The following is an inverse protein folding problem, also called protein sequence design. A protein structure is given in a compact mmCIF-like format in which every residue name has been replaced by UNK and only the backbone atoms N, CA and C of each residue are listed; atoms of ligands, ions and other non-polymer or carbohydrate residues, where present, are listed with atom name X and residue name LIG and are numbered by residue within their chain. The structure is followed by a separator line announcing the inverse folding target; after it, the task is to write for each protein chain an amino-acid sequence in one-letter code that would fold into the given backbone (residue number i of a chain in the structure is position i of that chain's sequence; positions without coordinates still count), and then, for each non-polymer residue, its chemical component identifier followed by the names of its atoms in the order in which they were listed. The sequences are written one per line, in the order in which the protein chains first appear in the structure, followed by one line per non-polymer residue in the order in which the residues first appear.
data_IF_443693967135
#
_entry.id   IF_443693967135
#
_cell.length_a   1.000
_cell.length_b   1.000
_cell.length_c   1.000
_cell.angle_alpha   90.00
_cell.angle_beta   90.00
_cell.angle_gamma   90.00
#
_symmetry.space_group_name_H-M   'P 1'
#
loop_
_entity.id
_entity.type
_entity.pdbx_description
1 polymer ?
#
# COMPACT_ATOMS: atom_id res chain seq x y z
N UNK A 1 -38.06 10.15 0.73
CA UNK A 1 -37.02 10.89 1.74
C UNK A 1 -36.95 11.93 1.70
N UNK A 2 -37.19 13.08 2.46
CA UNK A 2 -36.77 14.08 2.41
C UNK A 2 -35.93 14.53 3.51
N UNK A 3 -34.45 14.93 3.81
CA UNK A 3 -33.61 15.75 5.14
C UNK A 3 -34.51 16.68 5.43
N UNK A 4 -34.62 17.24 6.85
CA UNK A 4 -35.38 18.15 7.61
C UNK A 4 -34.33 19.31 7.34
N UNK A 5 -34.87 21.00 7.14
CA UNK A 5 -33.62 21.49 6.87
C UNK A 5 -32.64 22.26 8.45
N UNK A 6 -32.95 21.48 9.48
CA UNK A 6 -32.04 21.38 10.76
C UNK A 6 -30.59 20.79 10.24
N UNK A 7 -30.90 19.32 9.49
CA UNK A 7 -30.14 18.35 9.36
C UNK A 7 -29.21 19.15 8.39
N UNK A 8 -29.40 19.68 7.30
CA UNK A 8 -29.12 20.46 5.93
C UNK A 8 -27.92 21.55 6.20
N UNK A 9 -28.91 22.38 7.63
CA UNK A 9 -27.79 23.56 7.97
C UNK A 9 -26.74 23.17 8.99
N UNK A 10 -26.98 21.96 9.78
CA UNK A 10 -26.00 20.81 10.74
C UNK A 10 -24.99 20.93 9.46
N UNK A 11 -25.43 20.33 8.73
CA UNK A 11 -23.90 19.82 8.36
C UNK A 11 -23.52 20.53 6.91
N UNK A 12 -23.98 21.69 6.77
CA UNK A 12 -23.51 22.92 5.84
C UNK A 12 -22.72 23.80 6.99
N UNK A 13 -22.89 23.97 8.43
CA UNK A 13 -22.26 24.83 9.22
C UNK A 13 -20.97 24.30 10.11
N UNK A 14 -21.14 22.03 10.11
CA UNK A 14 -19.82 21.66 10.45
C UNK A 14 -19.70 20.84 9.89
N UNK A 15 -19.00 20.85 8.84
CA UNK A 15 -18.54 20.43 7.51
C UNK A 15 -17.53 19.25 7.81
N UNK A 16 -16.46 19.82 8.82
CA UNK A 16 -15.06 18.96 9.58
C UNK A 16 -15.39 18.04 11.09
N UNK A 17 -15.29 16.93 10.74
CA UNK A 17 -15.12 16.45 11.74
C UNK A 17 -14.02 16.37 13.20
N UNK A 18 -14.65 16.19 14.43
CA UNK A 18 -13.71 16.42 15.24
C UNK A 18 -12.49 15.10 15.79
N UNK A 19 -13.00 13.88 15.03
CA UNK A 19 -12.58 12.76 15.00
C UNK A 19 -10.93 12.68 14.08
N UNK A 20 -10.10 12.07 14.33
CA UNK A 20 -9.06 12.41 13.28
C UNK A 20 -8.96 10.52 12.86
N UNK A 21 -9.21 10.47 11.05
CA UNK A 21 -8.40 9.13 11.08
C UNK A 21 -6.59 8.71 11.09
N UNK A 22 -6.75 8.17 12.11
CA UNK A 22 -5.73 7.61 12.50
C UNK A 22 -5.06 6.05 11.45
N UNK A 23 -4.07 6.33 10.95
CA UNK A 23 -3.36 5.57 10.15
C UNK A 23 -1.90 5.02 10.10
N UNK A 24 -1.34 4.20 9.93
CA UNK A 24 0.37 3.98 10.34
C UNK A 24 0.61 3.83 8.52
N UNK A 25 1.49 4.68 8.26
CA UNK A 25 2.23 4.85 7.26
C UNK A 25 2.95 3.01 6.45
N UNK A 26 2.83 2.90 5.39
CA UNK A 26 2.97 0.89 4.86
C UNK A 26 4.67 1.26 4.18
N UNK A 27 4.86 2.67 3.82
CA UNK A 27 6.02 3.19 3.39
C UNK A 27 6.67 4.30 3.43
N UNK A 28 7.78 4.78 3.82
CA UNK A 28 8.35 5.57 4.97
C UNK A 28 9.88 5.99 3.56
N UNK A 29 10.08 6.86 2.09
CA UNK A 29 11.34 6.83 2.08
C UNK A 29 11.38 8.35 1.98
N UNK A 30 12.84 8.52 2.16
CA UNK A 30 13.17 9.85 2.65
C UNK A 30 13.88 10.44 1.09
N UNK A 31 13.91 11.82 0.87
CA UNK A 31 14.38 12.38 -0.30
C UNK A 31 13.99 11.99 -1.68
N UNK A 32 12.64 11.21 -2.04
CA UNK A 32 11.76 10.77 -3.02
C UNK A 32 10.71 11.68 -2.59
N UNK A 33 10.24 12.10 -3.61
CA UNK A 33 8.83 12.67 -4.06
C UNK A 33 7.96 11.66 -4.88
N UNK A 34 6.97 11.03 -4.16
CA UNK A 34 5.93 10.39 -4.36
C UNK A 34 4.87 11.21 -5.23
N UNK A 35 4.34 11.27 -6.52
CA UNK A 35 3.48 11.90 -7.44
C UNK A 35 2.13 11.10 -7.13
N UNK A 36 2.00 9.73 -7.61
CA UNK A 36 0.87 9.41 -7.90
C UNK A 36 0.92 8.02 -7.36
N UNK A 37 -0.32 7.29 -7.11
CA UNK A 37 -0.64 5.59 -6.46
C UNK A 37 -1.67 5.62 -7.60
N UNK A 38 -1.50 3.92 -7.73
CA UNK A 38 -2.44 3.27 -8.06
C UNK A 38 -2.66 2.05 -7.59
N UNK A 39 -3.65 1.35 -7.11
CA UNK A 39 -3.68 -0.22 -6.48
C UNK A 39 -4.27 -0.80 -7.40
N UNK A 40 -3.64 -2.28 -7.40
CA UNK A 40 -4.49 -3.21 -7.65
C UNK A 40 -4.51 -4.34 -6.55
N UNK A 41 -5.60 -4.85 -6.92
CA UNK A 41 -5.77 -6.38 -5.95
C UNK A 41 -5.63 -7.49 -6.84
N UNK A 42 -4.40 -8.50 -6.45
CA UNK A 42 -4.06 -9.66 -7.04
C UNK A 42 -3.99 -10.62 -6.32
N UNK A 43 -5.00 -11.61 -6.89
CA UNK A 43 -5.25 -12.87 -6.78
C UNK A 43 -4.11 -14.07 -6.67
N UNK A 44 -2.87 -14.20 -5.73
CA UNK A 44 -2.26 -15.29 -5.86
C UNK A 44 -2.24 -16.80 -5.76
N UNK A 45 -1.22 -17.26 -6.06
CA UNK A 45 -1.77 -19.23 -6.24
C UNK A 45 -1.95 -19.53 -4.87
N UNK A 46 -1.75 -18.96 -3.71
CA UNK A 46 -1.80 -19.41 -2.57
C UNK A 46 -3.72 -18.73 -2.45
N UNK A 47 -4.47 -18.82 -3.65
CA UNK A 47 -5.84 -17.68 -3.27
C UNK A 47 -5.68 -16.47 -2.25
N UNK A 48 -5.11 -16.32 -2.08
CA UNK A 48 -5.15 -14.71 -0.74
C UNK A 48 -4.90 -14.19 -2.02
N UNK A 49 -5.66 -12.77 -1.22
CA UNK A 49 -5.18 -11.46 -2.18
C UNK A 49 -4.46 -10.27 -2.08
N UNK A 50 -3.64 -9.95 -2.60
CA UNK A 50 -2.25 -9.22 -1.79
C UNK A 50 -2.77 -7.60 -2.99
N UNK A 51 -2.41 -6.36 -1.93
CA UNK A 51 -2.38 -5.46 -2.87
C UNK A 51 -0.85 -5.13 -3.55
N UNK A 52 -1.01 -4.60 -4.58
CA UNK A 52 0.25 -4.27 -5.40
C UNK A 52 0.15 -2.97 -5.85
N UNK A 53 0.92 -1.88 -4.91
CA UNK A 53 1.01 -0.64 -5.45
C UNK A 53 1.76 -0.22 -6.65
N UNK A 54 1.57 0.34 -7.68
CA UNK A 54 2.46 1.50 -8.54
C UNK A 54 2.45 2.78 -8.15
N UNK A 55 3.93 3.07 -7.97
CA UNK A 55 4.03 4.49 -7.26
C UNK A 55 4.90 5.08 -8.18
N UNK A 56 4.53 6.17 -8.95
CA UNK A 56 4.98 6.99 -9.69
C UNK A 56 5.62 8.80 -8.58
N UNK A 57 7.00 8.80 -9.55
CA UNK A 57 7.64 10.03 -8.73
C UNK A 57 7.96 11.46 -9.26
N UNK A 58 7.89 12.42 -9.02
CA UNK A 58 8.69 13.99 -9.70
C UNK A 58 9.48 13.56 -10.57
N UNK A 59 10.60 12.63 -10.09
CA UNK A 59 11.67 12.66 -10.87
C UNK A 59 11.38 11.18 -12.47
N UNK A 60 10.79 10.95 -12.23
CA UNK A 60 10.30 9.99 -13.26
C UNK A 60 10.43 8.43 -12.84
N UNK A 61 10.23 7.98 -11.97
CA UNK A 61 10.48 6.85 -11.47
C UNK A 61 8.97 6.57 -11.47
N UNK A 62 9.36 4.84 -11.33
CA UNK A 62 7.68 3.96 -10.97
C UNK A 62 8.21 2.46 -10.34
N UNK A 63 8.02 2.81 -8.84
CA UNK A 63 8.31 2.05 -8.05
C UNK A 63 7.20 0.91 -7.88
N UNK A 64 7.44 -0.65 -8.14
CA UNK A 64 6.19 -1.42 -7.76
C UNK A 64 6.47 -2.33 -6.66
N UNK A 65 5.62 -2.02 -5.82
CA UNK A 65 5.23 -2.79 -4.08
C UNK A 65 4.63 -3.58 -3.68
N UNK A 66 4.85 -4.72 -3.34
CA UNK A 66 3.73 -5.40 -2.73
C UNK A 66 3.81 -4.92 -1.38
N UNK A 67 2.23 -5.43 -0.45
CA UNK A 67 1.90 -5.38 1.06
C UNK A 67 2.04 -6.38 1.46
N UNK A 68 2.76 -6.63 1.99
CA UNK A 68 3.15 -7.91 2.82
C UNK A 68 2.65 -8.20 4.23
N UNK A 69 1.03 -8.71 5.01
CA UNK A 69 0.96 -8.52 5.77
C UNK A 69 0.98 -7.44 6.38
N UNK A 70 1.56 -6.24 7.24
CA UNK A 70 2.13 -5.30 7.73
C UNK A 70 3.24 -4.34 7.33
N UNK A 71 3.79 -4.81 5.88
CA UNK A 71 5.20 -4.49 5.55
C UNK A 71 4.94 -4.15 4.19
N UNK A 72 5.40 -3.18 3.70
CA UNK A 72 5.96 -3.24 1.91
C UNK A 72 7.47 -3.70 1.32
N UNK A 73 6.95 -4.01 0.65
CA UNK A 73 8.28 -4.59 -0.02
C UNK A 73 8.47 -4.29 -1.73
N UNK A 74 9.66 -3.47 -1.72
CA UNK A 74 10.18 -2.95 -3.09
C UNK A 74 10.64 -3.93 -3.75
N UNK A 75 9.46 -4.39 -5.10
CA UNK A 75 9.79 -5.37 -6.17
C UNK A 75 10.55 -4.85 -7.37
N UNK A 76 10.45 -3.82 -7.48
CA UNK A 76 11.30 -3.11 -8.25
C UNK A 76 11.12 -1.12 -8.86
N UNK A 77 12.52 -1.13 -9.26
CA UNK A 77 12.08 0.86 -9.36
C UNK A 77 12.70 1.05 -10.75
N UNK A 78 12.00 1.13 -12.04
CA UNK A 78 12.01 1.84 -12.97
C UNK A 78 12.12 2.93 -13.42
N UNK A 79 13.00 3.46 -14.26
CA UNK A 79 13.33 4.57 -14.37
C UNK A 79 12.58 5.00 -16.23
N UNK A 80 11.05 5.41 -15.90
CA UNK A 80 10.65 5.47 -17.02
C UNK A 80 11.15 6.19 -17.95
N UNK A 81 12.07 7.53 -18.07
CA UNK A 81 11.90 8.50 -18.93
C UNK A 81 13.51 8.42 -19.13
N UNK A 82 13.79 8.83 -20.38
CA UNK A 82 15.36 9.23 -20.47
C UNK A 82 15.79 10.76 -19.77
N UNK A 83 15.06 11.46 -19.71
CA UNK A 83 15.38 12.95 -19.32
C UNK A 83 14.11 12.65 -17.90
N UNK A 84 14.51 13.13 -16.80
CA UNK A 84 14.03 13.04 -15.70
C UNK A 84 12.48 14.14 -15.41
N UNK A 85 11.62 13.54 -15.43
CA UNK A 85 10.29 14.37 -15.25
C UNK A 85 9.26 13.59 -14.80
N UNK A 86 8.19 14.30 -14.18
CA UNK A 86 7.66 13.84 -13.50
C UNK A 86 5.98 13.21 -13.82
N UNK A 87 6.24 11.76 -13.13
CA UNK A 87 4.73 11.20 -13.50
C UNK A 87 3.37 11.69 -12.97
N UNK A 88 3.16 12.15 -13.58
CA UNK A 88 1.47 12.93 -13.66
C UNK A 88 0.23 11.91 -14.21
N UNK A 89 0.12 10.93 -14.10
CA UNK A 89 -0.79 10.09 -14.77
C UNK A 89 -0.67 8.40 -14.45
N UNK A 90 -1.36 7.51 -13.59
CA UNK A 90 -1.18 6.31 -13.92
C UNK A 90 -2.57 5.35 -13.37
N UNK A 91 -2.57 4.70 -14.59
CA UNK A 91 -3.94 3.56 -14.38
C UNK A 91 -3.69 2.62 -15.15
N UNK A 92 -4.59 1.52 -14.02
CA UNK A 92 -4.32 -0.20 -14.42
C UNK A 92 -5.26 -0.10 -15.55
N UNK A 93 -5.17 -1.17 -16.47
CA UNK A 93 -6.07 -1.97 -17.33
C UNK A 93 -5.99 -3.58 -17.04
N UNK A 94 -7.41 -3.76 -16.47
CA UNK A 94 -6.87 -4.91 -15.92
C UNK A 94 -7.61 -6.39 -17.14
N UNK A 95 -8.31 -5.51 -18.15
CA UNK A 95 -8.67 -6.75 -19.39
C UNK A 95 -7.25 -7.02 -20.31
N UNK A 96 -6.19 -5.71 -20.36
CA UNK A 96 -5.46 -5.61 -20.93
C UNK A 96 -3.80 -6.53 -20.35
N UNK A 97 -4.38 -6.21 -19.29
CA UNK A 97 -2.58 -6.67 -18.62
C UNK A 97 -1.89 -5.66 -18.24
N UNK A 98 -1.82 -3.93 -18.40
CA UNK A 98 -1.18 -3.36 -18.98
C UNK A 98 -1.01 -2.19 -17.77
N UNK A 99 -0.31 -1.49 -17.08
CA UNK A 99 -0.16 0.09 -16.10
C UNK A 99 0.07 0.61 -17.89
N UNK A 100 -0.34 2.14 -17.57
CA UNK A 100 -0.31 3.14 -18.73
C UNK A 100 0.34 4.35 -17.52
N UNK A 101 1.30 5.31 -17.63
CA UNK A 101 2.03 6.11 -17.02
C UNK A 101 1.92 6.86 -18.05
N UNK A 102 1.09 8.54 -17.51
CA UNK A 102 1.36 9.37 -18.67
C UNK A 102 2.74 10.90 -17.80
N UNK A 103 2.75 11.15 -18.59
CA UNK A 103 4.11 12.41 -17.92
C UNK A 103 3.89 13.89 -19.13
N UNK A 104 4.29 14.56 -19.45
CA UNK A 104 3.79 15.72 -20.04
C UNK A 104 4.57 15.47 -21.32
N UNK A 105 5.57 14.98 -21.73
CA UNK A 105 6.15 14.60 -23.09
C UNK A 105 5.51 13.09 -23.57
N UNK A 106 5.15 12.35 -22.94
CA UNK A 106 4.55 10.95 -23.62
C UNK A 106 3.51 10.17 -22.32
N UNK A 107 3.12 9.07 -23.21
CA UNK A 107 2.41 8.07 -22.29
C UNK A 107 3.10 6.95 -22.83
N UNK A 108 3.49 5.52 -21.79
CA UNK A 108 4.24 4.52 -21.56
C UNK A 108 3.28 3.76 -20.86
N UNK A 109 3.14 2.12 -21.61
CA UNK A 109 2.30 1.08 -21.40
C UNK A 109 3.75 -0.02 -21.14
N UNK A 110 3.35 -0.44 -19.70
CA UNK A 110 4.19 -1.31 -19.13
C UNK A 110 3.77 -2.26 -18.63
N UNK A 111 3.67 -3.47 -19.02
CA UNK A 111 3.15 -5.18 -18.81
C UNK A 111 3.42 -5.01 -16.76
N UNK A 112 1.59 -5.45 -16.39
CA UNK A 112 1.41 -5.45 -15.07
C UNK A 112 2.78 -6.36 -14.18
N UNK A 113 3.53 -7.35 -14.56
CA UNK A 113 4.44 -8.07 -14.31
C UNK A 113 5.41 -8.42 -15.72
N UNK A 114 6.47 -8.46 -15.41
CA UNK A 114 7.38 -9.24 -16.68
C UNK A 114 8.53 -10.48 -15.83
N UNK A 115 7.90 -11.61 -15.59
CA UNK A 115 8.40 -12.44 -14.93
C UNK A 115 8.94 -12.99 -15.37
N UNK A 116 9.08 -13.51 -16.57
CA UNK A 116 10.27 -13.86 -17.75
C UNK A 116 11.67 -13.05 -17.14
N UNK A 117 11.91 -12.06 -16.77
CA UNK A 117 13.21 -11.70 -16.07
C UNK A 117 13.83 -12.55 -15.12
N UNK A 118 13.11 -13.10 -13.80
CA UNK A 118 13.49 -14.26 -13.15
C UNK A 118 14.17 -15.49 -13.79
N UNK A 119 14.92 -15.82 -14.23
CA UNK A 119 15.52 -16.65 -14.90
C UNK A 119 15.61 -18.08 -14.27
N UNK A 120 15.91 -17.77 -12.72
CA UNK A 120 15.71 -19.45 -11.93
C UNK A 120 15.12 -19.30 -11.18
N UNK A 121 14.31 -20.19 -10.20
CA UNK A 121 13.41 -21.10 -9.22
C UNK A 121 13.42 -20.01 -8.11
N UNK A 122 15.29 -19.54 -7.70
CA UNK A 122 15.50 -19.15 -6.79
C UNK A 122 14.95 -17.41 -6.71
N UNK A 123 15.56 -16.71 -7.62
CA UNK A 123 14.77 -15.71 -8.20
C UNK A 123 13.75 -15.42 -8.45
N UNK A 124 12.78 -15.96 -8.92
CA UNK A 124 11.21 -15.89 -8.96
C UNK A 124 10.58 -16.00 -7.73
N UNK A 125 11.23 -17.38 -7.08
CA UNK A 125 10.75 -17.00 -5.36
C UNK A 125 11.05 -15.88 -4.32
N UNK A 126 12.29 -15.39 -4.30
CA UNK A 126 12.71 -14.31 -3.81
C UNK A 126 12.26 -12.43 -4.61
N UNK A 127 12.04 -12.71 -5.67
CA UNK A 127 11.31 -11.64 -6.32
C UNK A 127 10.10 -11.26 -5.27
N UNK A 128 9.02 -12.47 -4.87
CA UNK A 128 8.07 -11.95 -4.18
C UNK A 128 6.67 -11.25 -5.17
N UNK A 129 6.96 -11.58 -6.19
CA UNK A 129 6.16 -10.74 -6.98
C UNK A 129 4.69 -11.17 -7.25
N UNK A 130 3.28 -10.63 -6.42
CA UNK A 130 2.10 -11.63 -6.43
C UNK A 130 1.89 -12.34 -8.21
N UNK A 131 2.27 -12.01 -9.14
CA UNK A 131 1.83 -11.79 -10.23
C UNK A 131 2.58 -12.99 -11.23
N UNK A 132 3.80 -13.12 -10.29
CA UNK A 132 4.64 -14.20 -10.78
C UNK A 132 4.72 -15.29 -9.94
N UNK A 133 5.11 -16.83 -10.90
CA UNK A 133 5.51 -18.08 -10.26
C UNK A 133 6.25 -18.78 -10.93
N UNK A 134 7.11 -19.42 -9.80
CA UNK A 134 7.90 -20.72 -11.18
C UNK A 134 7.59 -21.57 -11.62
N UNK A 135 7.18 -22.12 -12.81
CA UNK A 135 7.06 -23.18 -13.47
C UNK A 135 7.94 -24.22 -13.09
N UNK A 136 7.65 -25.75 -12.60
CA UNK A 136 8.85 -26.50 -12.47
C UNK A 136 9.01 -27.60 -14.22
N UNK A 137 7.76 -27.38 -14.50
CA UNK A 137 8.03 -28.22 -15.63
C UNK A 137 8.47 -27.16 -16.96
N UNK A 138 8.20 -26.35 -17.03
CA UNK A 138 8.25 -25.13 -18.35
C UNK A 138 9.89 -24.49 -17.90
N UNK A 139 10.25 -24.80 -16.46
CA UNK A 139 11.97 -24.54 -15.91
C UNK A 139 11.48 -22.41 -16.61
N UNK A 140 10.59 -22.00 -15.89
CA UNK A 140 10.55 -20.78 -16.50
C UNK A 140 9.71 -20.01 -15.28
N UNK A 141 9.69 -18.95 -14.87
CA UNK A 141 8.90 -18.21 -13.96
C UNK A 141 7.92 -17.04 -14.83
N UNK A 142 6.34 -17.36 -14.57
CA UNK A 142 5.49 -17.31 -15.83
C UNK A 142 4.83 -16.15 -14.82
N UNK A 143 4.00 -15.44 -15.62
CA UNK A 143 2.69 -15.23 -15.13
C UNK A 143 1.72 -15.78 -14.56
N UNK A 144 1.03 -16.12 -13.75
CA UNK A 144 -0.34 -16.71 -13.23
C UNK A 144 -1.54 -16.32 -14.06
N UNK A 145 -1.73 -15.26 -14.40
CA UNK A 145 -2.68 -14.94 -15.07
C UNK A 145 -2.87 -14.68 -16.69
N UNK A 146 -1.64 -15.71 -17.07
CA UNK A 146 -1.22 -15.90 -18.26
C UNK A 146 -0.87 -17.34 -18.76
N UNK A 147 -0.35 -18.21 -17.51
CA UNK A 147 -0.41 -19.40 -17.79
C UNK A 147 -1.33 -20.12 -18.47
N UNK A 148 -1.30 -21.07 -19.35
CA UNK A 148 -2.46 -21.82 -20.04
C UNK A 148 -2.05 -22.92 -19.63
N UNK A 149 -1.02 -24.07 -18.69
CA UNK A 149 -0.87 -25.42 -18.02
C UNK A 149 -1.55 -25.20 -16.71
N UNK A 150 -1.38 -26.67 -15.90
CA UNK A 150 -1.99 -27.22 -15.03
C UNK A 150 -0.68 -26.07 -13.42
N UNK A 151 -2.03 -25.31 -12.87
CA UNK A 151 -1.50 -24.66 -11.57
C UNK A 151 -0.69 -25.40 -10.81
N UNK A 152 -0.76 -27.06 -10.88
CA UNK A 152 0.04 -28.03 -9.72
C UNK A 152 1.56 -27.85 -10.24
N UNK A 153 2.11 -27.21 -11.63
CA UNK A 153 3.52 -27.30 -11.31
C UNK A 153 4.21 -26.31 -11.00
N UNK A 154 2.75 -24.81 -10.95
CA UNK A 154 3.64 -23.68 -10.48
C UNK A 154 3.81 -23.52 -8.68
N UNK A 155 4.88 -22.75 -8.46
CA UNK A 155 5.14 -22.69 -7.33
C UNK A 155 5.56 -21.23 -6.70
N UNK A 156 5.13 -20.25 -5.53
CA UNK A 156 4.97 -19.46 -5.46
C UNK A 156 5.38 -18.72 -3.89
N UNK A 157 6.39 -17.93 -3.73
CA UNK A 157 6.45 -17.81 -1.84
C UNK A 157 6.45 -16.43 -1.62
N UNK A 158 5.48 -15.55 -1.26
CA UNK A 158 5.25 -14.53 -1.10
C UNK A 158 5.85 -14.11 0.20
N UNK A 159 5.31 -14.66 1.30
CA UNK A 159 5.99 -14.82 2.71
C UNK A 159 7.25 -15.48 3.01
N UNK A 160 7.72 -15.82 1.96
CA UNK A 160 9.07 -16.66 2.03
C UNK A 160 9.30 -17.30 3.49
N UNK A 161 8.04 -18.04 3.82
CA UNK A 161 7.59 -19.34 4.81
C UNK A 161 8.64 -20.39 4.75
N UNK A 162 8.82 -20.84 3.40
CA UNK A 162 9.85 -22.45 3.15
C UNK A 162 10.93 -22.00 3.42
N UNK A 163 11.39 -20.63 3.50
CA UNK A 163 13.06 -20.40 3.72
C UNK A 163 13.29 -19.92 5.30
N UNK A 164 11.87 -19.43 6.02
CA UNK A 164 12.47 -18.69 7.13
C UNK A 164 12.47 -20.35 7.89
N UNK A 165 12.22 -21.91 7.72
CA UNK A 165 12.46 -22.99 7.96
C UNK A 165 13.72 -23.40 7.67
N UNK A 166 14.70 -22.53 7.07
CA UNK A 166 16.17 -22.80 7.25
C UNK A 166 16.80 -22.19 7.96
N UNK A 167 16.87 -22.63 9.12
CA UNK A 167 17.79 -21.94 10.02
C UNK A 167 19.32 -21.58 9.27
N UNK A 168 19.19 -20.37 9.09
CA UNK A 168 20.57 -19.45 8.31
C UNK A 168 21.55 -19.72 9.66
N UNK A 169 22.77 -20.31 10.22
CA UNK A 169 24.18 -20.12 10.56
C UNK A 169 24.65 -18.70 10.12
N UNK A 170 23.79 -17.96 10.26
CA UNK A 170 24.68 -16.37 10.72
C UNK A 170 25.81 -16.04 11.89
N UNK A 171 27.01 -16.45 11.29
CA UNK A 171 28.22 -15.74 12.52
C UNK A 171 28.12 -14.25 12.48
N UNK A 172 28.63 -13.96 13.68
CA UNK A 172 28.12 -12.70 14.65
C UNK A 172 27.71 -11.70 13.76
N UNK A 173 27.11 -10.43 14.43
CA UNK A 173 26.55 -9.47 13.88
C UNK A 173 28.34 -8.46 14.05
N UNK A 174 28.69 -7.91 13.27
CA UNK A 174 29.30 -6.70 12.83
C UNK A 174 28.52 -5.45 13.66
N UNK A 175 29.43 -4.81 14.38
CA UNK A 175 28.96 -3.54 14.84
C UNK A 175 28.99 -2.40 13.90
N UNK A 176 28.27 -1.91 13.32
CA UNK A 176 27.98 -0.58 12.75
C UNK A 176 27.71 0.62 13.62
N UNK A 177 28.92 1.52 13.41
CA UNK A 177 28.49 3.08 14.54
C UNK A 177 27.02 3.78 14.05
N UNK A 178 26.24 4.00 15.01
CA UNK A 178 25.38 4.78 14.92
C UNK A 178 25.27 6.13 14.47
N UNK A 179 24.53 6.61 12.51
CA UNK A 179 24.96 7.92 12.71
C UNK A 179 24.04 8.82 13.50
N UNK A 180 24.67 10.42 13.70
CA UNK A 180 24.16 11.21 14.69
C UNK A 180 22.81 11.92 13.98
N UNK A 181 21.87 12.02 15.03
CA UNK A 181 20.51 12.57 14.61
C UNK A 181 20.49 13.98 13.77
N UNK A 182 20.16 13.33 12.51
CA UNK A 182 20.26 14.44 11.36
C UNK A 182 18.30 14.99 11.14
N UNK A 183 17.77 16.10 11.13
CA UNK A 183 16.76 16.41 11.49
C UNK A 183 16.15 16.25 10.02
N UNK A 184 15.19 15.75 9.90
CA UNK A 184 14.21 15.40 8.61
C UNK A 184 13.82 16.37 8.15
N UNK A 185 14.52 15.99 6.77
CA UNK A 185 13.71 17.50 5.68
C UNK A 185 13.12 16.16 4.48
N UNK A 186 12.00 16.38 3.48
CA UNK A 186 11.61 16.00 2.72
C UNK A 186 11.55 14.02 2.86
N UNK A 187 10.66 13.76 3.66
CA UNK A 187 9.63 12.42 3.89
C UNK A 187 8.00 12.21 2.55
N UNK A 188 8.31 11.29 2.14
CA UNK A 188 7.15 11.14 1.35
C UNK A 188 6.34 9.81 1.88
N UNK A 189 5.08 9.84 2.22
CA UNK A 189 4.57 8.52 2.59
C UNK A 189 3.23 7.75 2.04
N UNK A 190 3.46 6.81 1.77
CA UNK A 190 2.06 5.79 1.49
C UNK A 190 1.18 5.54 2.69
N UNK A 191 -0.11 5.80 2.78
CA UNK A 191 -0.48 4.88 3.78
C UNK A 191 -1.55 3.87 3.82
N UNK A 192 -1.47 2.90 4.48
CA UNK A 192 -2.12 1.34 4.26
C UNK A 192 -3.20 1.67 5.88
N UNK A 193 -4.50 1.20 5.10
CA UNK A 193 -5.68 0.54 5.75
C UNK A 193 -5.04 -0.82 6.88
N UNK A 194 -4.60 -0.40 7.80
CA UNK A 194 -4.68 -1.33 8.94
C UNK A 194 -5.66 -1.98 9.22
N UNK A 195 -6.21 -3.21 9.53
CA UNK A 195 -7.75 -3.65 9.97
C UNK A 195 -7.40 -3.37 11.38
N UNK A 196 -7.42 -2.42 12.44
CA UNK A 196 -7.26 -1.87 13.69
C UNK A 196 -9.15 -2.26 13.86
N UNK A 197 -8.70 -3.47 15.29
CA UNK A 197 -9.99 -3.72 15.71
C UNK A 197 -10.22 -2.75 16.57
N UNK A 198 -11.73 -2.46 16.30
CA UNK A 198 -12.24 -1.12 16.97
C UNK A 198 -12.65 -1.57 18.49
N UNK A 199 -11.87 -0.49 19.27
CA UNK A 199 -12.47 -1.12 20.82
C UNK A 199 -13.79 -0.66 20.94
N UNK A 200 -14.49 -1.38 21.43
CA UNK A 200 -15.86 -0.67 21.66
C UNK A 200 -16.11 0.03 22.54
N UNK A 201 -16.70 1.28 22.02
CA UNK A 201 -17.17 2.41 22.90
C UNK A 201 -18.26 2.16 23.57
N UNK A 202 -17.72 1.47 24.55
CA UNK A 202 -19.52 1.14 25.89
C UNK A 202 -19.69 2.65 26.09
N UNK A 203 -21.47 2.62 25.22
CA UNK A 203 -21.97 3.76 25.69
C UNK A 203 -23.06 3.34 26.84
N UNK A 204 -23.30 3.60 27.88
CA UNK A 204 -23.69 3.00 28.56
C UNK A 204 -24.85 4.83 29.26
N UNK A 205 -26.14 4.84 28.96
CA UNK A 205 -27.69 5.76 29.00
C UNK A 205 -27.84 5.83 30.59
N UNK A 206 -27.98 7.26 30.62
CA UNK A 206 -28.57 7.55 31.34
C UNK A 206 -28.00 7.72 33.24
N UNK A 207 -27.88 8.73 33.88
CA UNK A 207 -28.93 9.64 34.58
C UNK A 207 -28.44 10.78 34.88
N UNK A 208 -30.13 11.77 34.73
CA UNK A 208 -30.01 12.89 35.09
C UNK A 208 -30.07 12.91 36.65
N UNK A 209 -29.80 14.05 36.87
CA UNK A 209 -29.89 14.62 38.59
C UNK A 209 -30.42 16.22 38.35
N UNK A 210 -31.49 16.39 38.51
CA UNK A 210 -31.88 17.72 38.67
C UNK A 210 -31.74 18.46 39.72
N UNK A 211 -31.07 19.31 40.29
CA UNK A 211 -31.76 20.11 41.17
C UNK A 211 -31.14 21.67 41.36
N UNK A 212 -31.39 22.70 41.87
CA UNK A 212 -32.86 23.53 41.59
C UNK A 212 -32.51 24.99 41.36
N UNK A 213 -33.48 26.00 40.47
CA UNK A 213 -33.55 27.37 40.59
C UNK A 213 -33.36 27.80 41.95
N UNK A 214 -32.69 28.89 41.75
CA UNK A 214 -32.32 30.16 42.81
C UNK A 214 -33.60 31.23 42.68
N UNK A 215 -33.75 32.15 43.59
CA UNK A 215 -35.06 32.99 43.19
C UNK A 215 -33.92 33.97 43.49
N UNK A 216 -34.32 35.38 42.97
CA UNK A 216 -33.72 36.63 42.54
C UNK A 216 -34.12 37.58 43.64
N UNK A 217 -33.19 38.45 43.94
CA UNK A 217 -33.04 39.68 45.25
C UNK A 217 -34.12 40.81 44.50
N UNK A 218 -35.19 41.75 45.13
CA UNK A 218 -35.35 42.55 44.52
C UNK A 218 -33.93 43.77 44.40
N UNK A 219 -34.80 44.76 43.63
CA UNK A 219 -34.23 45.95 43.24
C UNK A 219 -35.03 46.74 44.26
N UNK A 220 -33.69 48.43 45.02
CA UNK A 220 -34.10 49.69 45.45
C UNK A 220 -33.31 50.55 44.61
#
# INVERSE_FOLDING_TARGET
MQLPDATLNFAKKHPLMEDKALARPLLLTKGVNFTRLVVDRVSSLDQRAYNMLFIGTAEGWLQRVVVLGNEAHVIEEIQLFETPQPVDSLTISHSKKYLYIGSRSEVLQLPLANCSRYQSQPDCLLARDPYCAWDSEGRACVRIDLHRGSTSSLSQDLMLERFSRGKPKFDKPVSIPSPEHSRLKNITVVVGLGHGAAVPAGLQPGSALLAPERPGAPAR
#
